data_IF_549884363308
#
_entry.id   IF_549884363308
#
_cell.length_a   1.000
_cell.length_b   1.000
_cell.length_c   1.000
_cell.angle_alpha   90.00
_cell.angle_beta   90.00
_cell.angle_gamma   90.00
#
_symmetry.space_group_name_H-M   'P 1'
#
loop_
_entity.id
_entity.type
_entity.pdbx_description
1 polymer ?
#
# COMPACT_ATOMS: atom_id res chain seq x y z
N UNK A 1 -1.05 -27.72 6.39
CA UNK A 1 -1.84 -28.82 5.48
C UNK A 1 -0.99 -28.71 4.05
N UNK A 2 -1.49 -29.31 3.46
CA UNK A 2 -0.62 -29.38 2.09
C UNK A 2 -1.51 -28.15 1.28
N UNK A 3 -2.49 -27.93 1.64
CA UNK A 3 -2.61 -26.91 0.23
C UNK A 3 -2.17 -25.80 1.30
N UNK A 4 -1.45 -25.15 2.37
CA UNK A 4 -1.14 -24.59 3.02
C UNK A 4 0.29 -24.04 2.77
N UNK A 5 0.87 -25.43 2.91
CA UNK A 5 2.52 -24.98 1.77
C UNK A 5 2.67 -25.17 0.33
N UNK A 6 1.42 -25.15 -0.15
CA UNK A 6 1.72 -24.89 -1.71
C UNK A 6 1.43 -23.72 -2.07
N UNK A 7 0.52 -22.71 -1.01
CA UNK A 7 0.33 -21.78 -1.14
C UNK A 7 1.55 -20.96 -0.73
N UNK A 8 2.36 -21.41 0.26
CA UNK A 8 3.42 -20.75 0.58
C UNK A 8 4.23 -20.95 -0.06
N UNK A 9 4.75 -21.78 -0.31
CA UNK A 9 5.71 -21.95 -1.47
C UNK A 9 5.56 -21.54 -2.52
N UNK A 10 4.01 -21.04 -3.46
CA UNK A 10 3.87 -20.25 -4.58
C UNK A 10 3.83 -18.87 -4.19
N UNK A 11 3.87 -18.24 -2.56
CA UNK A 11 4.05 -17.15 -2.52
C UNK A 11 5.24 -16.51 -2.40
N UNK A 12 6.91 -17.38 -2.81
CA UNK A 12 8.22 -17.02 -2.91
C UNK A 12 8.64 -15.86 -3.47
N UNK A 13 8.94 -14.93 -3.05
CA UNK A 13 9.42 -13.51 -4.09
C UNK A 13 10.73 -13.69 -4.46
N UNK A 14 11.93 -14.23 -5.25
CA UNK A 14 13.10 -14.35 -5.17
C UNK A 14 13.59 -13.12 -5.82
N UNK A 15 14.93 -12.38 -5.48
CA UNK A 15 15.47 -10.95 -5.51
C UNK A 15 17.00 -11.35 -5.80
N UNK A 16 17.37 -10.97 -6.09
CA UNK A 16 19.09 -11.51 -6.25
C UNK A 16 19.69 -10.05 -5.29
N UNK A 17 20.67 -10.39 -4.66
CA UNK A 17 21.56 -9.71 -4.73
C UNK A 17 21.90 -8.68 -4.70
N UNK A 18 22.16 -8.80 -6.10
CA UNK A 18 22.65 -7.64 -7.40
C UNK A 18 21.92 -6.40 -7.35
N UNK A 19 20.44 -6.81 -7.50
CA UNK A 19 19.48 -6.25 -7.72
C UNK A 19 19.40 -5.46 -6.63
N UNK A 20 19.29 -5.55 -5.33
CA UNK A 20 18.69 -5.46 -3.73
C UNK A 20 20.08 -4.09 -4.10
N UNK A 21 21.16 -4.19 -4.25
CA UNK A 21 22.33 -3.70 -3.93
C UNK A 21 22.23 -2.17 -4.94
N UNK A 22 21.38 -2.58 -5.67
CA UNK A 22 21.67 -1.76 -6.66
C UNK A 22 20.62 -0.59 -6.79
N UNK A 23 19.24 -1.16 -6.39
CA UNK A 23 18.58 -0.13 -6.01
C UNK A 23 18.73 0.51 -4.41
N UNK A 24 19.49 -0.11 -3.88
CA UNK A 24 19.63 0.83 -2.63
C UNK A 24 20.84 1.80 -2.98
N UNK A 25 21.75 1.67 -3.61
CA UNK A 25 22.68 3.03 -4.32
C UNK A 25 21.61 3.96 -4.87
N UNK A 26 20.43 4.01 -5.47
CA UNK A 26 19.55 4.89 -5.93
C UNK A 26 18.74 5.17 -4.64
N UNK A 27 19.15 5.06 -3.60
CA UNK A 27 17.83 5.44 -1.86
C UNK A 27 16.96 4.52 -1.87
N UNK A 28 15.88 5.15 -0.91
CA UNK A 28 15.30 4.26 -0.35
C UNK A 28 13.62 3.94 -1.35
N UNK A 29 13.52 4.70 -2.29
CA UNK A 29 12.70 4.44 -2.62
C UNK A 29 12.87 3.19 -3.72
N UNK A 30 14.45 3.57 -4.57
CA UNK A 30 15.23 2.81 -5.52
C UNK A 30 15.18 1.43 -4.52
N UNK A 31 15.60 1.14 -3.53
CA UNK A 31 15.35 -0.02 -2.64
C UNK A 31 14.21 -0.31 -2.61
N UNK A 32 13.25 0.38 -2.02
CA UNK A 32 11.79 -0.95 -1.68
C UNK A 32 11.49 -0.71 -3.42
N UNK A 33 11.71 -0.42 -4.47
CA UNK A 33 11.52 -0.35 -5.79
C UNK A 33 11.43 -1.94 -6.11
N UNK A 34 12.68 -2.74 -5.73
CA UNK A 34 13.09 -3.49 -5.62
C UNK A 34 11.80 -4.53 -5.74
N UNK A 35 11.46 -4.96 -4.35
CA UNK A 35 10.58 -5.41 -4.02
C UNK A 35 9.00 -5.25 -4.40
N UNK A 36 8.81 -4.20 -4.74
CA UNK A 36 7.29 -3.28 -5.16
C UNK A 36 7.32 -4.09 -6.37
N UNK A 37 8.78 -3.83 -7.80
CA UNK A 37 8.45 -4.28 -8.84
C UNK A 37 8.23 -5.86 -8.98
N UNK A 38 8.54 -6.88 -8.13
CA UNK A 38 8.41 -8.39 -8.07
C UNK A 38 6.82 -8.80 -7.76
N UNK A 39 6.32 -7.67 -6.76
CA UNK A 39 4.90 -8.03 -6.60
C UNK A 39 4.30 -7.94 -7.15
N UNK A 40 4.50 -6.46 -8.36
CA UNK A 40 3.25 -6.14 -9.31
C UNK A 40 3.60 -6.96 -10.31
N UNK A 41 4.50 -7.74 -10.91
CA UNK A 41 4.89 -8.97 -11.50
C UNK A 41 4.49 -9.93 -11.49
N UNK A 42 3.79 -10.13 -10.08
CA UNK A 42 3.36 -11.66 -9.38
C UNK A 42 1.59 -11.67 -9.43
N UNK A 43 1.31 -10.32 -9.33
CA UNK A 43 0.16 -9.71 -9.04
C UNK A 43 -0.53 -9.11 -10.13
N UNK A 44 0.05 -9.14 -11.35
CA UNK A 44 -0.26 -8.15 -12.36
C UNK A 44 -0.66 -6.52 -12.00
N UNK A 45 -0.24 -5.98 -11.12
CA UNK A 45 -0.73 -4.84 -10.43
C UNK A 45 -2.54 -5.18 -9.40
N UNK A 46 -2.98 -6.35 -9.45
CA UNK A 46 -4.31 -5.80 -9.13
C UNK A 46 -4.04 -6.70 -8.00
N UNK A 47 -5.22 -6.29 -7.47
CA UNK A 47 -6.07 -6.47 -6.12
C UNK A 47 -7.14 -7.73 -5.85
N UNK A 48 -7.12 -8.66 -5.92
CA UNK A 48 -8.44 -9.15 -5.67
C UNK A 48 -8.62 -10.46 -5.19
N UNK A 49 -9.47 -11.36 -4.82
CA UNK A 49 -9.43 -12.60 -4.04
C UNK A 49 -8.44 -13.66 -5.19
N UNK A 50 -8.41 -13.27 -6.35
CA UNK A 50 -7.13 -14.20 -7.33
C UNK A 50 -5.70 -13.60 -6.43
N UNK A 51 -5.34 -12.53 -6.52
CA UNK A 51 -4.42 -12.12 -6.51
C UNK A 51 -4.06 -12.59 -4.63
N UNK A 52 -4.64 -12.11 -4.11
CA UNK A 52 -4.88 -11.97 -2.35
C UNK A 52 -3.74 -13.06 -1.73
N UNK A 53 -4.07 -14.59 -2.28
CA UNK A 53 -2.99 -15.52 -1.88
C UNK A 53 -1.10 -15.08 -2.23
N UNK A 54 -1.15 -14.93 -3.09
CA UNK A 54 0.09 -14.29 -4.00
C UNK A 54 1.22 -14.26 -3.31
N UNK A 55 0.31 -13.00 -2.64
CA UNK A 55 1.61 -12.53 -1.38
C UNK A 55 1.37 -12.81 -0.01
N UNK A 56 2.40 -12.48 0.65
CA UNK A 56 2.61 -12.75 2.13
C UNK A 56 1.44 -11.14 2.72
N UNK A 57 1.33 -11.29 4.13
CA UNK A 57 0.30 -9.63 4.89
C UNK A 57 1.97 -8.86 5.07
N UNK A 58 3.32 -9.24 4.77
CA UNK A 58 4.70 -7.74 5.07
C UNK A 58 4.31 -7.56 3.41
N UNK A 59 4.54 -8.49 2.83
CA UNK A 59 4.50 -8.13 1.07
C UNK A 59 3.05 -6.99 0.36
N UNK A 60 1.58 -7.63 0.83
CA UNK A 60 1.12 -6.65 0.51
C UNK A 60 0.97 -5.63 1.53
N UNK A 61 1.44 -5.42 2.84
CA UNK A 61 1.34 -3.88 3.47
C UNK A 61 2.55 -3.05 2.52
N UNK A 62 3.79 -3.63 1.86
CA UNK A 62 4.21 -3.10 1.43
C UNK A 62 3.88 -2.57 -0.16
N UNK A 63 3.45 -3.46 -0.93
CA UNK A 63 2.23 -3.31 -2.10
C UNK A 63 1.09 -2.21 -2.06
N UNK A 64 0.33 -2.02 -0.70
CA UNK A 64 -0.23 -1.44 -0.12
C UNK A 64 -0.15 -0.12 -0.24
N UNK A 65 1.11 0.34 0.51
CA UNK A 65 1.68 1.52 0.89
C UNK A 65 2.35 2.70 -1.09
N UNK A 66 2.57 1.24 -1.44
CA UNK A 66 2.56 1.63 -3.36
C UNK A 66 1.42 2.37 -3.73
N UNK A 67 0.43 1.81 -3.73
CA UNK A 67 -0.47 2.04 -4.53
C UNK A 67 -1.20 3.20 -3.84
N UNK A 68 -1.43 3.38 -2.49
CA UNK A 68 -2.05 4.33 -1.53
C UNK A 68 -1.32 5.70 -1.67
N UNK A 69 0.16 5.30 -1.65
CA UNK A 69 1.30 6.69 -2.18
C UNK A 69 0.89 6.98 -3.72
N UNK A 70 1.09 6.54 -4.74
CA UNK A 70 0.30 6.82 -5.76
C UNK A 70 -0.90 7.34 -6.44
N UNK A 71 -1.87 6.77 -5.58
CA UNK A 71 -3.08 7.52 -5.42
C UNK A 71 -3.30 8.60 -4.89
N UNK A 72 -2.82 9.09 -3.55
CA UNK A 72 -2.82 10.40 -2.84
C UNK A 72 -2.48 11.21 -3.74
N UNK A 73 -1.26 11.04 -4.69
CA UNK A 73 -0.56 12.04 -4.90
C UNK A 73 -0.81 12.65 -6.14
N UNK A 74 -1.72 11.30 -6.60
CA UNK A 74 -2.34 12.01 -7.84
C UNK A 74 -3.60 12.31 -7.55
N UNK A 75 -4.21 11.63 -6.90
CA UNK A 75 -5.95 11.83 -6.84
C UNK A 75 -6.59 11.97 -5.61
N UNK A 76 -5.75 11.94 -4.49
CA UNK A 76 -6.22 11.79 -3.16
C UNK A 76 -6.91 10.66 -2.90
N UNK A 77 -7.47 10.55 -1.27
CA UNK A 77 -8.50 9.58 -1.23
C UNK A 77 -9.58 9.29 -1.51
N UNK A 78 -10.18 10.45 -2.42
CA UNK A 78 -11.29 10.10 -3.53
C UNK A 78 -10.78 9.42 -4.79
N UNK A 79 -9.88 9.35 -5.51
CA UNK A 79 -9.44 8.80 -6.34
C UNK A 79 -8.78 6.90 -5.70
N UNK A 80 -8.16 6.70 -4.88
CA UNK A 80 -7.88 5.52 -4.41
C UNK A 80 -9.14 4.93 -3.86
N UNK A 81 -10.44 5.44 -3.28
CA UNK A 81 -11.45 4.63 -3.48
C UNK A 81 -12.22 4.61 -4.72
N UNK A 82 -12.25 5.25 -5.30
CA UNK A 82 -13.09 5.20 -6.79
C UNK A 82 -12.56 4.38 -7.65
N UNK A 83 -11.17 4.06 -7.47
CA UNK A 83 -10.04 3.36 -8.48
C UNK A 83 -10.39 1.47 -7.82
N UNK A 84 -10.67 1.07 -6.47
CA UNK A 84 -11.13 0.04 -5.90
C UNK A 84 -10.06 -0.27 -4.87
N UNK A 85 -9.38 0.52 -4.31
CA UNK A 85 -8.20 0.47 -3.26
C UNK A 85 -8.74 0.24 -1.95
N UNK A 86 -10.20 0.79 -1.61
CA UNK A 86 -10.59 1.09 -0.50
C UNK A 86 -10.79 -0.03 0.27
N UNK A 87 -11.14 -0.88 -0.03
CA UNK A 87 -11.12 -2.85 1.07
C UNK A 87 -9.78 -3.28 1.02
N UNK A 88 -8.72 -2.82 0.18
CA UNK A 88 -7.08 -3.19 0.49
C UNK A 88 -6.88 -2.84 1.50
N UNK A 89 -7.03 -0.90 0.79
CA UNK A 89 -6.16 -0.46 2.05
C UNK A 89 -6.90 -0.34 3.62
N UNK A 90 -8.46 -0.31 3.85
CA UNK A 90 -9.02 0.04 4.90
C UNK A 90 -9.83 -1.47 5.92
N UNK A 91 -10.33 -2.31 4.37
CA UNK A 91 -10.83 -3.75 5.77
C UNK A 91 -9.34 -4.69 5.60
N UNK A 92 -7.91 -4.36 5.51
CA UNK A 92 -7.32 -5.19 5.86
C UNK A 92 -6.41 -4.43 7.20
N UNK A 93 -5.72 -4.99 7.75
CA UNK A 93 -4.76 -4.56 8.48
C UNK A 93 -3.55 -3.74 7.89
N UNK A 94 -3.96 -2.68 7.13
CA UNK A 94 -2.58 -1.85 6.59
C UNK A 94 -2.03 -0.95 7.43
N UNK A 95 -3.20 -0.12 8.57
CA UNK A 95 -3.00 0.85 9.30
C UNK A 95 -1.91 -0.37 10.33
N UNK A 96 -2.46 -0.98 11.15
CA UNK A 96 -1.75 -1.66 12.08
C UNK A 96 -0.28 -2.01 11.63
N UNK A 97 0.29 -2.81 10.44
CA UNK A 97 1.38 -2.77 9.85
C UNK A 97 2.15 -1.82 9.82
N UNK A 98 1.47 -0.48 9.24
CA UNK A 98 2.57 0.76 9.12
C UNK A 98 2.57 1.23 10.27
N UNK A 99 2.24 0.90 11.26
CA UNK A 99 2.71 1.14 12.94
C UNK A 99 3.43 0.29 13.61
N UNK A 100 3.32 -0.81 12.89
CA UNK A 100 4.37 -2.12 13.39
C UNK A 100 5.58 -1.55 12.42
N UNK A 101 5.83 -1.22 11.20
CA UNK A 101 6.89 -0.63 10.92
C UNK A 101 7.47 0.86 10.70
N UNK A 102 7.03 1.32 12.41
CA UNK A 102 7.26 2.28 13.10
C UNK A 102 7.03 3.10 12.17
N UNK A 103 5.34 3.40 11.47
CA UNK A 103 5.00 4.79 11.14
C UNK A 103 3.71 5.19 11.43
N UNK A 104 3.81 5.46 13.08
CA UNK A 104 2.64 5.89 13.67
C UNK A 104 1.83 6.89 13.58
N UNK A 105 2.15 7.97 13.42
CA UNK A 105 1.75 9.15 12.94
C UNK A 105 1.13 8.66 11.51
N UNK A 106 1.64 8.22 10.74
CA UNK A 106 0.80 7.55 8.80
C UNK A 106 0.02 6.18 9.83
N UNK A 107 0.23 5.93 10.41
CA UNK A 107 -0.94 4.84 11.09
C UNK A 107 -2.15 5.20 11.59
N UNK A 108 -2.24 6.60 12.14
CA UNK A 108 -3.19 7.24 13.17
C UNK A 108 -4.02 7.73 11.43
N UNK A 109 -3.17 8.11 11.03
CA UNK A 109 -3.85 9.19 9.66
C UNK A 109 -4.50 8.42 8.71
N UNK A 110 -4.29 6.82 8.56
CA UNK A 110 -5.03 5.79 8.15
C UNK A 110 -6.41 5.69 8.57
N UNK A 111 -6.58 5.74 9.85
CA UNK A 111 -7.20 5.42 10.89
C UNK A 111 -8.68 6.29 10.71
N UNK A 112 -7.74 7.56 11.19
CA UNK A 112 -8.67 8.64 10.58
C UNK A 112 -9.34 8.79 9.08
N UNK A 113 -8.76 9.04 8.00
CA UNK A 113 -9.11 8.45 6.89
C UNK A 113 -10.44 7.20 6.71
N UNK A 114 -10.21 5.96 7.45
CA UNK A 114 -10.96 4.73 7.64
C UNK A 114 -12.42 5.61 8.15
N UNK A 115 -12.50 6.04 9.24
CA UNK A 115 -13.21 6.43 9.47
C UNK A 115 -14.26 7.27 8.20
N UNK A 116 -13.82 7.99 8.11
CA UNK A 116 -14.34 8.91 7.01
C UNK A 116 -15.15 8.12 5.59
N UNK A 117 -14.50 6.66 5.48
CA UNK A 117 -14.65 5.71 4.33
C UNK A 117 -16.02 4.89 4.91
N UNK A 118 -15.60 4.42 6.14
CA UNK A 118 -16.50 3.62 6.90
C UNK A 118 -18.02 4.29 6.61
N UNK A 119 -17.95 5.41 7.27
CA UNK A 119 -19.77 6.21 7.19
C UNK A 119 -20.09 6.29 6.47
N UNK A 120 -19.31 6.31 4.85
CA UNK A 120 -19.82 7.10 3.57
C UNK A 120 -19.97 5.86 2.60
N UNK A 121 -19.13 4.75 3.12
CA UNK A 121 -18.49 4.11 1.85
C UNK A 121 -19.12 3.44 0.96
N UNK A 122 -20.93 3.48 1.30
CA UNK A 122 -21.59 3.50 -0.06
C UNK A 122 -21.49 4.18 -0.98
N UNK A 123 -21.51 5.66 -0.86
CA UNK A 123 -21.71 6.71 -1.71
C UNK A 123 -20.23 7.12 -2.03
N UNK A 124 -18.79 6.51 -1.68
CA UNK A 124 -17.60 6.68 -1.59
C UNK A 124 -17.35 5.85 -3.26
N UNK A 125 -18.06 4.71 -3.27
CA UNK A 125 -17.40 3.69 -3.50
C UNK A 125 -18.60 3.58 -4.73
N UNK A 126 -19.50 4.21 -5.05
CA UNK A 126 -20.49 4.24 -5.98
C UNK A 126 -20.05 4.79 -7.38
N UNK A 127 -20.14 4.22 -8.17
CA UNK A 127 -19.72 4.54 -9.98
C UNK A 127 -20.47 5.67 -10.09
N UNK A 128 -19.26 6.49 -10.88
CA UNK A 128 -19.16 8.05 -10.94
C UNK A 128 -18.95 8.36 -12.21
N UNK A 129 -19.65 9.18 -13.00
CA UNK A 129 -18.94 9.85 -14.24
C UNK A 129 -17.73 10.87 -13.72
N UNK A 130 -17.42 11.41 -14.53
CA UNK A 130 -16.63 12.44 -14.53
C UNK A 130 -16.46 13.21 -13.53
N UNK A 131 -17.86 14.04 -14.42
CA UNK A 131 -18.11 15.59 -13.55
C UNK A 131 -18.92 15.04 -11.92
N UNK A 132 -19.39 14.08 -11.79
CA UNK A 132 -20.08 13.38 -10.59
C UNK A 132 -18.48 12.99 -9.52
N UNK A 133 -17.19 12.45 -10.09
CA UNK A 133 -16.31 12.52 -9.23
C UNK A 133 -15.49 13.82 -9.52
N UNK A 134 -15.61 14.58 -9.64
CA UNK A 134 -14.95 15.91 -9.82
C UNK A 134 -15.79 16.49 -8.37
N UNK A 135 -16.97 16.37 -8.67
CA UNK A 135 -18.00 17.14 -7.17
C UNK A 135 -17.70 16.11 -6.17
N UNK A 136 -17.00 14.94 -5.93
CA UNK A 136 -16.58 14.68 -4.64
C UNK A 136 -15.51 14.95 -4.21
N UNK A 137 -14.70 15.98 -4.67
CA UNK A 137 -13.70 16.56 -3.78
C UNK A 137 -14.29 17.68 -2.87
N UNK A 138 -15.03 18.45 -3.32
CA UNK A 138 -15.89 19.15 -2.61
C UNK A 138 -16.62 18.50 -1.23
N UNK A 139 -17.57 17.42 -2.12
CA UNK A 139 -18.13 16.73 -0.85
C UNK A 139 -17.22 16.28 0.26
N UNK A 140 -16.08 15.88 -0.04
CA UNK A 140 -15.48 14.87 0.68
C UNK A 140 -14.11 15.51 0.85
N UNK A 141 -14.34 16.78 1.09
CA UNK A 141 -13.03 17.81 1.51
C UNK A 141 -12.64 17.46 3.01
N UNK A 142 -13.58 17.02 3.49
CA UNK A 142 -12.98 15.98 5.18
C UNK A 142 -11.39 15.07 4.94
N UNK A 143 -11.43 14.85 3.62
CA UNK A 143 -9.89 14.29 3.22
C UNK A 143 -8.38 15.40 3.06
N UNK A 144 -9.06 16.40 2.83
CA UNK A 144 -7.79 17.49 1.97
C UNK A 144 -6.85 17.44 3.27
N UNK A 145 -6.95 17.86 4.58
CA UNK A 145 -6.42 17.86 5.46
C UNK A 145 -5.38 16.14 5.92
N UNK A 146 -5.95 15.16 5.76
CA UNK A 146 -5.07 14.15 5.61
C UNK A 146 -4.19 14.08 4.57
N UNK A 147 -4.48 14.43 3.31
CA UNK A 147 -3.62 14.55 2.16
C UNK A 147 -2.45 15.17 2.73
N UNK A 148 -2.78 16.46 2.60
CA UNK A 148 -1.88 17.37 3.38
C UNK A 148 -1.07 16.98 4.50
N UNK A 149 -1.59 16.62 5.43
CA UNK A 149 -0.69 15.88 6.35
C UNK A 149 0.80 14.40 5.85
N UNK A 150 -0.19 13.70 5.23
CA UNK A 150 0.56 12.53 4.21
C UNK A 150 1.90 13.37 3.62
N UNK A 151 1.72 14.19 2.76
CA UNK A 151 2.56 14.83 2.19
C UNK A 151 3.40 15.12 2.73
N UNK A 152 3.63 16.40 4.29
CA UNK A 152 4.09 16.41 5.35
C UNK A 152 5.17 15.41 5.50
N UNK A 153 4.56 14.09 5.96
CA UNK A 153 4.98 13.06 6.87
C UNK A 153 5.14 11.96 5.29
N UNK A 154 5.49 12.16 4.42
CA UNK A 154 5.81 10.89 3.45
C UNK A 154 7.73 10.69 3.36
N UNK A 155 7.83 11.87 3.04
CA UNK A 155 9.50 11.32 3.19
C UNK A 155 9.82 10.28 4.90
N UNK A 156 9.81 10.92 5.72
CA UNK A 156 9.68 10.10 6.81
C UNK A 156 9.23 8.78 6.81
N UNK A 157 7.64 8.77 6.51
CA UNK A 157 7.05 7.32 6.63
C UNK A 157 7.92 6.24 5.66
N UNK A 158 8.43 6.58 4.37
CA UNK A 158 9.02 5.98 3.64
C UNK A 158 10.72 5.49 4.15
N UNK A 159 11.01 6.39 4.79
CA UNK A 159 11.91 6.11 5.51
C UNK A 159 11.78 4.60 6.60
N UNK A 160 11.08 5.22 7.51
CA UNK A 160 10.31 4.21 8.48
C UNK A 160 10.58 2.38 7.73
N UNK A 161 9.40 2.76 6.77
CA UNK A 161 9.33 1.39 6.21
C UNK A 161 10.41 1.06 5.27
N UNK A 162 11.64 1.85 5.09
CA UNK A 162 12.60 0.94 3.80
C UNK A 162 13.62 0.50 5.14
N UNK A 163 13.91 1.09 6.56
CA UNK A 163 14.42 0.85 7.73
C UNK A 163 13.85 -0.90 8.29
N UNK A 164 12.85 -0.86 8.17
CA UNK A 164 11.80 -2.06 8.86
C UNK A 164 12.15 -3.21 7.52
N UNK A 165 11.75 -2.88 6.43
CA UNK A 165 12.34 -3.74 5.41
C UNK A 165 13.84 -4.75 5.25
N UNK A 166 14.84 -3.05 5.47
CA UNK A 166 15.55 -3.86 5.43
C UNK A 166 16.71 -5.12 6.73
N UNK A 167 15.95 -4.54 7.89
CA UNK A 167 15.87 -5.26 9.26
C UNK A 167 14.91 -6.42 8.84
N UNK A 168 14.51 -6.76 8.20
CA UNK A 168 13.25 -8.04 7.84
C UNK A 168 13.00 -8.36 6.56
N UNK A 169 14.44 -8.78 5.67
CA UNK A 169 14.25 -9.31 4.26
C UNK A 169 13.79 -10.23 4.05
N UNK A 170 13.94 -11.29 4.97
CA UNK A 170 13.16 -12.50 4.40
C UNK A 170 11.79 -12.81 4.88
N UNK A 171 11.07 -11.37 5.34
CA UNK A 171 9.94 -11.53 5.26
C UNK A 171 9.32 -10.67 4.16
N UNK A 172 10.17 -10.27 3.28
CA UNK A 172 9.57 -9.22 1.65
C UNK A 172 10.13 -10.43 0.84
N UNK A 173 11.13 -10.91 0.90
CA UNK A 173 11.81 -11.50 -0.23
C UNK A 173 13.14 -12.42 0.33
N UNK A 174 13.02 -13.84 -0.98
CA UNK A 174 14.22 -15.05 -0.88
C UNK A 174 15.19 -13.89 -1.86
N UNK A 175 16.66 -13.74 -0.64
CA UNK A 175 17.50 -13.30 -1.86
C UNK A 175 18.94 -14.59 -2.35
N UNK A 176 18.76 -14.17 -3.50
CA UNK A 176 19.24 -15.67 -4.54
C UNK A 176 20.29 -15.39 -5.07
#
# INVERSE_FOLDING_TARGET
TYITMIGMEANKIAITDEALRRGAEEGMDGFLKVFIDKYLEVTGGVVNAETMPLLNGYQHSLLGYHFLREEINEGGFVQLIQNGFGPYIFDNPFAKAMRQFGAKEFAKLIYSAKKIYDENRADLEKDRNDEEFMAMYEQYEAFDELEEQFMDMEELVTARIAEYVDNHIEEFAEIV
#
